data_IF_168757683541
#
_entry.id   IF_168757683541
#
_cell.length_a   1.000
_cell.length_b   1.000
_cell.length_c   1.000
_cell.angle_alpha   90.00
_cell.angle_beta   90.00
_cell.angle_gamma   90.00
#
_symmetry.space_group_name_H-M   'P 1'
#
loop_
_entity.id
_entity.type
_entity.pdbx_description
1 polymer ?
#
# COMPACT_ATOMS: atom_id res chain seq x y z
N UNK A 1 -8.64 14.05 -12.24
CA UNK A 1 -7.75 13.97 -12.66
C UNK A 1 -7.24 12.63 -12.23
N UNK A 2 -6.48 11.43 -12.85
CA UNK A 2 -6.21 10.83 -12.10
C UNK A 2 -4.84 10.75 -11.64
N UNK A 3 -3.81 10.13 -10.20
CA UNK A 3 -2.45 10.17 -10.84
C UNK A 3 -2.03 8.53 -10.87
N UNK A 4 -2.55 7.77 -10.67
CA UNK A 4 -2.42 6.39 -11.09
C UNK A 4 -3.41 5.52 -11.32
N UNK A 5 -3.38 4.72 -12.84
CA UNK A 5 -4.97 4.00 -13.45
C UNK A 5 -3.87 2.96 -13.55
N UNK A 6 -4.77 1.70 -12.59
CA UNK A 6 -4.16 -0.04 -12.93
C UNK A 6 -5.58 -0.45 -14.10
N UNK A 7 -5.60 -0.97 -14.67
CA UNK A 7 -6.41 -1.76 -15.08
C UNK A 7 -6.01 -3.10 -15.41
N UNK A 8 -6.89 -4.48 -14.89
CA UNK A 8 -6.72 -5.62 -15.30
C UNK A 8 -5.63 -6.25 -15.38
N UNK A 9 -4.94 -5.75 -14.09
CA UNK A 9 -3.44 -6.05 -13.62
C UNK A 9 -3.21 -7.08 -13.29
N UNK A 10 -2.41 -8.39 -14.33
CA UNK A 10 -2.36 -9.66 -13.50
C UNK A 10 -1.19 -10.02 -13.77
N UNK A 11 -0.22 -10.38 -12.22
CA UNK A 11 1.19 -9.86 -11.78
C UNK A 11 1.29 -11.71 -10.81
N UNK A 12 2.02 -12.55 -11.81
CA UNK A 12 2.12 -13.80 -10.94
C UNK A 12 3.41 -14.32 -10.86
N UNK A 13 3.91 -15.18 -10.00
CA UNK A 13 5.14 -15.46 -9.39
C UNK A 13 5.33 -17.13 -10.27
N UNK A 14 6.20 -17.17 -11.36
CA UNK A 14 6.03 -18.14 -12.26
C UNK A 14 7.83 -19.24 -11.61
N UNK A 15 7.44 -19.94 -11.25
CA UNK A 15 9.35 -20.76 -10.75
C UNK A 15 9.08 -22.28 -11.30
N UNK A 16 9.89 -22.75 -12.42
CA UNK A 16 10.21 -24.14 -12.46
C UNK A 16 11.39 -24.73 -11.72
N UNK A 17 11.14 -25.35 -10.90
CA UNK A 17 12.24 -26.37 -10.14
C UNK A 17 12.16 -27.44 -9.95
N UNK A 18 12.91 -28.49 -10.86
CA UNK A 18 13.16 -29.79 -10.68
C UNK A 18 11.69 -30.62 -11.54
N UNK A 19 11.86 -29.92 -13.09
CA UNK A 19 10.68 -30.05 -13.71
C UNK A 19 9.22 -29.77 -13.62
N UNK A 20 9.35 -29.39 -12.69
CA UNK A 20 7.70 -28.82 -11.64
C UNK A 20 7.89 -27.11 -12.48
N UNK A 21 7.04 -26.65 -12.69
CA UNK A 21 6.17 -25.76 -12.84
C UNK A 21 5.51 -25.14 -11.73
N UNK A 22 5.52 -23.97 -10.81
CA UNK A 22 4.50 -23.59 -10.27
C UNK A 22 3.96 -21.80 -10.35
N UNK A 23 3.31 -21.68 -11.11
CA UNK A 23 2.29 -20.82 -10.75
C UNK A 23 1.49 -19.72 -9.47
N UNK A 24 1.94 -19.14 -9.02
CA UNK A 24 0.84 -18.27 -8.01
C UNK A 24 0.09 -16.70 -8.61
N UNK A 25 -0.99 -17.05 -8.44
CA UNK A 25 -1.83 -16.06 -9.21
C UNK A 25 -2.12 -14.63 -8.20
N UNK A 26 -0.96 -13.83 -7.88
CA UNK A 26 -0.73 -13.00 -6.34
C UNK A 26 -1.42 -11.89 -6.66
N UNK A 27 -1.60 -11.15 -7.93
CA UNK A 27 -2.50 -10.34 -8.32
C UNK A 27 -2.97 -10.71 -10.04
N UNK A 28 -4.51 -10.56 -9.68
CA UNK A 28 -5.28 -11.63 -10.54
C UNK A 28 -6.53 -10.69 -10.94
N UNK A 29 -6.40 -9.72 -12.02
CA UNK A 29 -7.48 -9.08 -12.36
C UNK A 29 -7.96 -7.71 -12.09
N UNK A 30 -6.66 -6.77 -11.40
CA UNK A 30 -7.20 -5.85 -9.94
C UNK A 30 -7.00 -4.48 -10.97
N UNK A 31 -8.25 -3.66 -10.59
CA UNK A 31 -8.23 -2.62 -11.43
C UNK A 31 -8.74 -1.46 -10.66
N UNK A 32 -8.41 -0.40 -10.67
CA UNK A 32 -8.10 0.68 -9.59
C UNK A 32 -7.44 2.13 -9.86
N UNK A 33 -7.95 3.18 -9.61
CA UNK A 33 -7.56 4.81 -9.81
C UNK A 33 -7.47 5.17 -8.32
N UNK A 34 -5.82 5.67 -8.19
CA UNK A 34 -5.51 6.67 -7.07
C UNK A 34 -6.03 8.45 -7.14
N UNK A 35 -6.62 8.46 -6.44
CA UNK A 35 -6.81 10.44 -7.29
C UNK A 35 -5.47 11.33 -6.38
N UNK A 36 -5.10 12.44 -6.84
CA UNK A 36 -4.40 13.65 -6.36
C UNK A 36 -4.94 14.25 -4.75
N UNK A 37 -4.08 13.67 -3.89
CA UNK A 37 -3.96 14.25 -2.27
C UNK A 37 -5.16 13.39 -1.54
N UNK A 38 -5.14 12.13 -1.78
CA UNK A 38 -5.71 11.04 -1.13
C UNK A 38 -5.06 10.12 -0.26
N UNK A 39 -5.44 9.63 0.94
CA UNK A 39 -4.67 8.60 1.88
C UNK A 39 -5.40 7.32 1.21
N UNK A 40 -4.85 6.44 0.47
CA UNK A 40 -5.72 5.37 0.02
C UNK A 40 -5.04 4.15 0.41
N UNK A 41 -6.30 3.60 1.42
CA UNK A 41 -5.77 2.23 2.44
C UNK A 41 -5.64 0.57 1.36
N UNK A 42 -5.10 -0.04 1.13
CA UNK A 42 -5.19 -1.47 1.03
C UNK A 42 -5.28 -1.94 1.91
N UNK A 43 -6.15 -2.78 2.27
CA UNK A 43 -6.21 -3.61 3.57
C UNK A 43 -6.82 -5.39 3.15
N UNK A 44 -6.41 -6.55 3.80
CA UNK A 44 -6.71 -7.33 3.65
C UNK A 44 -5.97 -8.71 4.51
N UNK A 45 -6.16 -10.12 4.48
CA UNK A 45 -5.23 -10.84 4.91
C UNK A 45 -3.80 -11.12 4.57
N UNK A 46 -2.82 -11.59 5.15
CA UNK A 46 -1.61 -11.95 4.83
C UNK A 46 -1.51 -13.00 3.55
N UNK A 47 -0.44 -12.78 2.65
CA UNK A 47 -0.55 -13.49 1.49
C UNK A 47 -1.92 -13.24 0.58
N UNK A 48 -2.35 -12.31 0.63
CA UNK A 48 -3.49 -11.85 -0.55
C UNK A 48 -3.18 -10.99 -1.57
N UNK A 49 -1.54 -11.00 -1.74
CA UNK A 49 -1.45 -9.94 -2.89
C UNK A 49 -0.58 -8.80 -2.68
N UNK A 50 -1.22 -7.69 -1.96
CA UNK A 50 -0.93 -6.70 -1.64
C UNK A 50 0.61 -6.37 -1.95
N UNK A 51 1.76 -6.90 -1.44
CA UNK A 51 2.99 -6.32 -1.42
C UNK A 51 3.53 -6.55 -2.65
N UNK A 52 2.54 -7.81 -3.91
CA UNK A 52 2.97 -7.64 -5.36
C UNK A 52 2.80 -6.68 -5.95
N UNK A 53 1.10 -6.22 -5.61
CA UNK A 53 0.56 -5.45 -6.00
C UNK A 53 1.49 -3.76 -6.13
N UNK A 54 1.85 -3.50 -4.78
CA UNK A 54 3.52 -2.33 -4.84
C UNK A 54 4.47 -2.80 -5.33
N UNK A 55 4.96 -4.23 -5.59
CA UNK A 55 5.90 -4.22 -6.65
C UNK A 55 5.88 -3.36 -7.65
N UNK A 56 4.56 -4.19 -8.34
CA UNK A 56 4.46 -3.82 -9.60
C UNK A 56 4.12 -2.38 -9.87
N UNK A 57 3.28 -1.66 -9.03
CA UNK A 57 3.51 -0.12 -8.98
C UNK A 57 4.17 0.42 -9.17
N UNK A 58 4.92 -0.22 -8.23
CA UNK A 58 6.53 0.71 -7.85
C UNK A 58 7.67 0.14 -9.26
N UNK A 59 7.37 -0.25 -10.23
CA UNK A 59 8.31 -0.66 -10.92
C UNK A 59 9.39 -1.62 -10.83
N UNK A 60 8.93 -2.20 -9.21
CA UNK A 60 9.71 -3.88 -8.57
C UNK A 60 9.65 -4.69 -9.16
N UNK A 61 9.65 -4.99 -10.50
CA UNK A 61 9.13 -6.63 -11.35
C UNK A 61 10.78 -6.97 -11.38
N UNK A 62 10.93 -8.16 -10.44
CA UNK A 62 12.13 -9.07 -10.45
C UNK A 62 12.00 -10.29 -10.47
N UNK A 63 12.09 -11.33 -11.51
CA UNK A 63 11.91 -12.97 -11.26
C UNK A 63 12.07 -13.05 -9.87
N UNK A 64 11.28 -13.83 -10.23
CA UNK A 64 9.89 -14.66 -10.72
C UNK A 64 8.84 -14.23 -10.80
N UNK A 65 8.49 -12.76 -10.03
CA UNK A 65 7.43 -12.01 -10.70
C UNK A 65 7.26 -11.93 -11.83
N UNK A 66 6.24 -12.06 -12.81
CA UNK A 66 5.76 -11.62 -14.25
C UNK A 66 4.69 -10.79 -14.11
N UNK A 67 4.64 -9.49 -15.09
CA UNK A 67 3.45 -9.18 -15.05
C UNK A 67 2.56 -10.14 -16.95
N UNK A 68 1.42 -10.26 -16.83
CA UNK A 68 0.79 -10.96 -17.98
C UNK A 68 0.09 -10.74 -18.69
N UNK A 69 -0.86 -9.44 -18.25
CA UNK A 69 -1.46 -8.73 -18.58
C UNK A 69 -1.92 -7.49 -17.97
N UNK A 70 -2.66 -6.49 -18.41
CA UNK A 70 -3.25 -5.28 -17.92
C UNK A 70 -2.04 -4.20 -17.96
N UNK A 71 -2.17 -2.78 -17.71
CA UNK A 71 -1.40 -1.79 -17.91
C UNK A 71 -1.52 -0.95 -16.42
N UNK A 72 -0.09 -0.04 -16.24
CA UNK A 72 -0.02 0.83 -14.38
C UNK A 72 0.66 2.06 -15.16
N UNK A 73 -0.97 3.12 -15.15
CA UNK A 73 -0.29 4.28 -16.03
C UNK A 73 -0.52 5.15 -14.66
N UNK A 74 0.66 6.27 -14.87
CA UNK A 74 0.99 7.20 -13.69
C UNK A 74 0.78 8.59 -15.06
N UNK A 75 0.21 9.83 -13.75
CA UNK A 75 0.34 11.00 -14.40
C UNK A 75 0.57 11.97 -13.65
N UNK A 76 1.53 12.60 -13.98
CA UNK A 76 2.51 13.56 -13.13
C UNK A 76 2.63 14.71 -13.77
N UNK A 77 1.51 15.56 -13.28
CA UNK A 77 1.19 16.86 -13.96
C UNK A 77 1.15 16.86 -15.39
N UNK A 78 1.79 17.08 -16.49
CA UNK A 78 1.35 16.58 -18.09
C UNK A 78 1.91 15.35 -18.41
N UNK A 79 3.06 15.04 -17.60
CA UNK A 79 3.67 13.74 -17.77
C UNK A 79 2.85 12.57 -17.64
N UNK A 80 2.24 11.38 -18.63
CA UNK A 80 2.25 10.55 -18.29
C UNK A 80 3.41 9.51 -18.50
N UNK A 81 3.48 8.61 -17.80
CA UNK A 81 4.05 7.22 -17.71
C UNK A 81 3.54 5.95 -17.58
N UNK A 82 4.35 5.08 -18.69
CA UNK A 82 3.53 3.78 -18.81
C UNK A 82 4.81 2.62 -17.43
N UNK A 83 4.48 2.68 -16.36
CA UNK A 83 5.20 1.94 -15.54
C UNK A 83 5.65 0.69 -15.88
N UNK A 84 4.93 -0.50 -16.65
CA UNK A 84 5.52 -1.59 -17.08
C UNK A 84 6.72 -1.46 -17.38
N UNK A 85 6.37 -0.62 -18.93
CA UNK A 85 7.07 -0.37 -20.32
C UNK A 85 8.43 0.76 -19.91
N UNK A 86 8.55 1.12 -18.13
CA UNK A 86 9.84 1.99 -18.75
C UNK A 86 11.18 1.74 -17.93
N UNK A 87 12.28 2.19 -18.62
CA UNK A 87 13.58 1.74 -18.70
C UNK A 87 14.06 1.89 -17.09
N UNK A 88 14.63 1.03 -16.62
CA UNK A 88 15.27 0.96 -15.69
C UNK A 88 16.34 2.23 -15.27
N UNK A 89 16.51 2.77 -16.17
CA UNK A 89 17.55 3.88 -15.89
C UNK A 89 16.91 4.96 -15.40
N UNK A 90 15.57 5.47 -16.77
CA UNK A 90 14.68 6.38 -16.53
C UNK A 90 13.91 6.19 -15.30
N UNK A 91 13.25 4.94 -15.35
CA UNK A 91 13.13 4.81 -13.36
C UNK A 91 13.48 5.03 -12.61
N UNK A 92 14.90 5.01 -12.51
CA UNK A 92 15.75 5.23 -11.07
C UNK A 92 16.20 7.01 -11.22
N UNK A 93 16.31 7.28 -12.84
CA UNK A 93 16.77 8.77 -12.41
C UNK A 93 15.29 9.62 -12.48
N UNK A 94 14.07 9.33 -12.91
CA UNK A 94 13.43 9.99 -13.36
C UNK A 94 11.81 10.00 -12.11
N UNK A 95 11.65 9.06 -11.54
CA UNK A 95 10.51 8.62 -11.24
C UNK A 95 11.23 7.94 -9.61
N UNK A 96 12.36 7.33 -9.26
CA UNK A 96 11.88 6.66 -7.58
C UNK A 96 12.58 8.27 -7.11
N UNK A 97 12.02 8.24 -5.80
CA UNK A 97 12.03 9.10 -4.78
C UNK A 97 11.68 10.24 -5.03
N UNK A 98 11.69 10.90 -6.69
CA UNK A 98 11.44 12.13 -7.32
C UNK A 98 9.50 12.44 -7.26
N UNK A 99 9.37 11.34 -7.91
CA UNK A 99 7.44 11.49 -8.27
C UNK A 99 7.04 10.27 -7.49
N UNK A 100 7.74 8.77 -6.63
CA UNK A 100 7.33 7.85 -6.09
C UNK A 100 8.37 7.49 -5.46
N UNK A 101 7.88 7.65 -3.93
CA UNK A 101 8.93 7.38 -2.79
C UNK A 101 8.18 5.82 -1.70
N UNK A 102 8.95 5.18 -1.36
CA UNK A 102 8.60 3.86 -0.60
C UNK A 102 8.89 3.86 0.52
N UNK A 103 8.13 3.51 1.77
CA UNK A 103 8.49 3.01 2.94
C UNK A 103 8.32 1.61 3.57
N UNK A 104 9.20 0.67 3.19
CA UNK A 104 8.92 -0.28 3.40
C UNK A 104 8.50 -1.38 4.54
N UNK A 105 8.12 -2.33 4.57
CA UNK A 105 8.02 -3.17 6.19
C UNK A 105 9.65 -3.44 6.53
N UNK A 106 9.16 -3.12 7.59
CA UNK A 106 11.05 -3.04 8.31
C UNK A 106 11.76 -1.86 8.47
N UNK A 107 10.97 -0.87 7.64
CA UNK A 107 12.14 0.25 7.30
C UNK A 107 13.05 1.08 8.28
N UNK A 108 12.84 0.39 9.52
CA UNK A 108 13.93 0.54 11.01
C UNK A 108 15.16 0.05 10.50
N UNK A 109 15.39 -1.16 10.11
CA UNK A 109 16.23 -1.96 9.08
C UNK A 109 17.01 -1.11 8.16
N UNK A 110 16.44 -0.25 7.85
CA UNK A 110 16.98 0.35 6.27
C UNK A 110 18.18 1.34 6.61
N UNK A 111 18.12 1.78 7.67
CA UNK A 111 19.18 2.82 8.07
C UNK A 111 20.57 1.71 7.96
N UNK A 112 21.79 2.15 7.68
CA UNK A 112 22.94 1.51 7.95
C UNK A 112 23.65 2.02 9.16
N UNK A 113 23.84 1.16 10.32
CA UNK A 113 24.02 1.49 11.39
C UNK A 113 24.81 2.03 12.43
N UNK A 114 25.95 2.02 11.24
CA UNK A 114 27.45 2.53 11.27
C UNK A 114 27.56 3.85 10.34
N UNK A 115 26.50 4.30 10.24
CA UNK A 115 26.53 5.38 9.40
C UNK A 115 25.62 6.51 10.25
N UNK A 116 26.07 7.86 10.45
CA UNK A 116 25.20 9.21 10.93
C UNK A 116 23.67 9.20 9.77
N UNK A 117 22.76 9.67 10.34
CA UNK A 117 21.80 9.69 9.93
C UNK A 117 21.29 10.93 8.54
N UNK A 118 22.40 12.32 9.06
CA UNK A 118 22.28 12.59 7.48
C UNK A 118 23.58 12.60 6.62
N UNK A 119 24.47 11.37 6.75
CA UNK A 119 25.13 10.86 5.89
C UNK A 119 23.95 10.43 4.57
N UNK A 120 23.17 9.47 5.35
CA UNK A 120 21.93 9.10 4.53
C UNK A 120 21.21 9.59 3.58
N UNK A 121 21.01 10.89 4.37
CA UNK A 121 20.10 11.90 3.67
C UNK A 121 21.34 12.76 2.34
N UNK A 122 22.54 12.58 2.78
CA UNK A 122 23.47 13.05 1.47
C UNK A 122 23.53 12.17 0.38
N UNK A 123 23.41 10.89 0.78
CA UNK A 123 23.73 9.58 -0.35
C UNK A 123 22.72 9.92 -1.29
N UNK A 124 21.33 10.15 -0.85
CA UNK A 124 19.69 10.13 -1.67
C UNK A 124 19.76 11.86 -2.36
N UNK A 125 19.78 12.82 -1.41
CA UNK A 125 19.78 14.10 -2.29
C UNK A 125 21.44 14.35 -3.32
N UNK A 126 22.39 14.01 -2.85
CA UNK A 126 23.72 14.21 -3.91
C UNK A 126 23.25 12.87 -5.55
N UNK A 127 22.66 12.07 -5.49
CA UNK A 127 22.29 10.68 -6.24
C UNK A 127 21.31 11.76 -7.19
N UNK A 128 20.36 12.20 -6.87
CA UNK A 128 19.14 12.86 -7.48
C UNK A 128 19.19 14.27 -7.95
N UNK A 129 19.56 14.93 -6.87
CA UNK A 129 19.74 16.41 -7.03
C UNK A 129 21.51 17.22 -7.38
N UNK A 130 21.59 17.59 -8.57
CA UNK A 130 23.25 17.92 -8.50
C UNK A 130 23.41 19.08 -7.00
N UNK A 131 23.07 18.54 -6.13
CA UNK A 131 23.43 20.10 -5.06
C UNK A 131 24.81 20.04 -4.50
N UNK A 132 25.94 20.78 -5.36
CA UNK A 132 27.31 20.88 -4.55
C UNK A 132 27.36 21.63 -3.33
N UNK A 133 26.62 22.37 -3.44
CA UNK A 133 26.78 23.52 -2.02
C UNK A 133 26.35 22.77 -0.46
N UNK A 134 27.24 22.56 0.33
CA UNK A 134 26.92 21.57 1.70
C UNK A 134 26.04 22.22 2.34
N UNK A 135 26.44 23.46 2.76
CA UNK A 135 25.65 24.47 3.25
C UNK A 135 24.01 24.39 2.64
N UNK A 136 23.63 24.74 1.84
CA UNK A 136 22.32 24.63 1.38
C UNK A 136 21.64 23.53 1.37
N UNK A 137 22.76 22.56 1.30
CA UNK A 137 21.90 20.91 1.83
C UNK A 137 21.48 20.67 2.96
N UNK A 138 22.74 21.28 3.93
CA UNK A 138 22.13 21.05 5.49
C UNK A 138 20.93 21.77 5.84
N UNK A 139 21.03 23.25 5.58
CA UNK A 139 19.91 24.17 5.44
C UNK A 139 18.34 23.11 5.22
N UNK A 140 18.26 22.76 3.71
CA UNK A 140 17.21 22.49 3.48
C UNK A 140 16.83 21.12 4.32
N UNK A 141 17.59 19.97 4.59
CA UNK A 141 17.59 18.60 5.64
C UNK A 141 17.18 18.84 6.58
N UNK A 142 17.69 20.79 7.32
CA UNK A 142 16.98 20.66 8.94
C UNK A 142 16.24 21.02 8.30
N UNK A 143 16.03 21.87 7.48
CA UNK A 143 14.12 22.73 7.38
C UNK A 143 13.12 21.27 7.18
N UNK A 144 13.52 20.26 5.98
CA UNK A 144 12.56 19.36 6.03
C UNK A 144 12.04 18.74 7.52
N UNK A 145 13.32 18.25 8.17
CA UNK A 145 13.43 17.34 9.70
C UNK A 145 12.31 18.20 10.41
N UNK A 146 12.81 19.69 10.66
CA UNK A 146 11.94 20.47 11.79
C UNK A 146 10.39 20.51 11.15
N UNK A 147 10.13 20.41 9.69
CA UNK A 147 8.31 20.41 9.23
C UNK A 147 7.96 19.03 9.59
N UNK A 148 8.83 18.29 9.92
CA UNK A 148 8.43 16.45 10.32
C UNK A 148 8.03 16.70 11.62
N UNK A 149 8.18 17.84 12.55
CA UNK A 149 8.25 17.66 14.00
C UNK A 149 9.31 16.47 14.95
N UNK A 150 10.70 16.63 13.77
CA UNK A 150 11.84 15.84 14.66
C UNK A 150 12.35 16.96 14.72
N UNK A 151 13.72 16.79 16.16
CA UNK A 151 14.58 17.34 16.38
C UNK A 151 15.93 17.15 15.49
N UNK A 152 16.65 18.45 15.20
CA UNK A 152 17.42 18.42 14.37
C UNK A 152 18.72 17.30 14.36
N UNK A 153 19.29 17.67 16.01
CA UNK A 153 20.12 16.22 16.68
C UNK A 153 19.95 15.06 16.23
N UNK A 154 18.65 14.68 15.62
CA UNK A 154 19.18 13.09 14.83
C UNK A 154 19.58 12.91 13.54
N UNK A 155 20.11 14.22 12.92
CA UNK A 155 21.19 13.96 11.74
C UNK A 155 22.26 13.61 12.25
N UNK A 156 22.78 13.82 13.20
CA UNK A 156 24.46 13.70 14.13
C UNK A 156 23.83 12.18 14.54
N UNK A 157 23.08 11.89 14.91
CA UNK A 157 22.56 10.36 15.68
C UNK A 157 23.08 9.27 14.39
N UNK A 158 23.28 8.19 15.18
CA UNK A 158 23.51 7.05 14.57
C UNK A 158 22.40 6.18 14.86
N UNK A 159 21.72 4.98 13.62
CA UNK A 159 20.46 4.21 14.12
C UNK A 159 19.89 4.00 15.23
N UNK A 160 21.20 3.23 15.99
CA UNK A 160 21.24 2.86 17.17
C UNK A 160 21.19 3.60 18.64
N UNK A 161 21.42 4.67 17.82
CA UNK A 161 20.53 5.59 19.21
C UNK A 161 19.74 6.27 19.26
N UNK A 162 19.12 5.87 18.22
CA UNK A 162 17.45 6.51 17.71
C UNK A 162 16.33 5.02 18.68
N UNK A 163 15.16 5.48 18.96
CA UNK A 163 14.30 4.70 19.18
C UNK A 163 13.53 4.58 18.14
N UNK A 164 12.83 3.14 17.92
CA UNK A 164 11.97 2.51 17.09
C UNK A 164 11.43 3.38 16.29
N UNK A 165 10.46 4.05 16.72
CA UNK A 165 9.66 5.20 16.04
C UNK A 165 10.38 6.28 16.02
N UNK A 166 11.34 6.48 16.53
CA UNK A 166 12.36 7.63 15.74
C UNK A 166 12.30 7.13 14.39
N UNK A 167 13.68 6.18 14.45
CA UNK A 167 13.84 5.43 13.33
C UNK A 167 12.87 5.32 12.00
N UNK A 168 11.62 4.97 12.29
CA UNK A 168 10.50 5.41 11.76
C UNK A 168 10.62 6.22 10.93
N UNK A 169 10.67 7.19 12.10
CA UNK A 169 9.94 8.81 11.78
C UNK A 169 11.12 9.38 10.45
N UNK A 170 12.44 9.16 10.79
CA UNK A 170 13.75 9.06 10.02
C UNK A 170 13.09 8.34 9.17
N UNK A 171 13.27 7.27 8.68
CA UNK A 171 12.65 6.45 6.96
C UNK A 171 11.89 6.81 6.67
N UNK A 172 10.37 7.68 7.12
CA UNK A 172 9.24 8.39 6.41
C UNK A 172 9.81 9.72 6.16
N UNK A 173 10.79 10.08 6.67
CA UNK A 173 11.68 11.77 6.33
C UNK A 173 12.34 11.29 5.21
N UNK A 174 13.27 10.22 5.03
CA UNK A 174 14.09 9.87 3.82
C UNK A 174 13.38 9.83 2.71
N UNK A 175 12.11 9.06 2.84
CA UNK A 175 11.54 8.69 1.59
C UNK A 175 10.42 10.30 1.07
N UNK A 176 10.25 11.48 1.70
CA UNK A 176 9.55 12.58 1.56
C UNK A 176 10.48 13.75 1.06
N UNK A 177 11.73 13.68 1.37
CA UNK A 177 12.47 14.45 0.86
C UNK A 177 12.70 15.14 -0.21
N UNK A 178 11.90 15.05 -1.23
CA UNK A 178 11.87 15.65 -2.70
C UNK A 178 10.69 15.80 -3.21
N UNK A 179 9.71 15.72 -1.72
CA UNK A 179 8.06 15.90 -1.89
C UNK A 179 7.29 14.91 -3.30
N UNK A 180 8.05 13.83 -2.92
CA UNK A 180 6.97 12.83 -4.08
C UNK A 180 6.00 12.91 -4.58
N UNK A 181 5.12 12.92 -5.29
CA UNK A 181 3.32 13.05 -5.90
C UNK A 181 2.63 11.69 -5.13
N UNK A 182 3.69 10.20 -5.22
CA UNK A 182 2.74 9.28 -4.39
C UNK A 182 4.08 8.75 -3.27
N UNK A 183 3.47 8.45 -1.96
CA UNK A 183 4.17 8.02 -1.01
C UNK A 183 3.67 6.39 -0.97
N UNK A 184 4.53 5.03 -0.99
CA UNK A 184 4.00 3.85 -0.87
C UNK A 184 4.52 3.72 0.75
N UNK A 185 3.50 3.54 1.17
CA UNK A 185 3.96 2.99 2.79
C UNK A 185 3.60 1.56 2.93
N UNK A 186 4.34 0.86 3.14
CA UNK A 186 4.07 -0.81 3.20
C UNK A 186 4.50 -1.07 4.63
N UNK A 187 3.20 -1.42 5.57
CA UNK A 187 3.23 -1.68 7.20
C UNK A 187 4.33 -0.95 7.98
N UNK A 188 4.00 0.52 7.39
CA UNK A 188 4.28 1.94 8.40
C UNK A 188 4.76 1.26 10.16
N UNK A 189 3.83 1.03 10.41
CA UNK A 189 3.33 0.89 11.35
C UNK A 189 4.08 -0.39 12.31
N UNK A 190 4.25 -1.55 11.91
CA UNK A 190 4.91 -2.70 12.37
C UNK A 190 5.62 -2.80 13.09
N UNK A 191 6.06 -3.77 14.42
CA UNK A 191 6.51 -3.62 15.38
C UNK A 191 6.31 -2.05 15.69
N UNK A 192 5.57 -1.15 16.08
CA UNK A 192 5.78 -0.32 16.93
C UNK A 192 4.73 -0.53 18.20
N UNK A 193 4.93 0.12 19.11
CA UNK A 193 3.77 0.26 20.37
C UNK A 193 2.56 1.19 19.61
N UNK A 194 1.75 0.99 20.19
CA UNK A 194 0.40 2.19 20.37
C UNK A 194 0.08 3.31 19.83
N UNK A 195 1.55 4.14 21.01
CA UNK A 195 1.27 5.24 21.04
C UNK A 195 2.68 5.62 20.46
N UNK A 196 3.40 4.92 19.45
CA UNK A 196 4.42 5.59 18.50
C UNK A 196 3.69 5.58 17.32
N UNK A 197 3.13 4.41 17.32
CA UNK A 197 2.17 4.29 15.82
C UNK A 197 1.22 5.06 15.23
N UNK A 198 0.44 5.48 16.64
CA UNK A 198 -0.65 6.80 16.35
C UNK A 198 0.61 8.01 15.93
N UNK A 199 1.77 8.47 16.88
CA UNK A 199 2.60 9.39 16.11
C UNK A 199 3.15 9.19 15.05
N UNK A 200 3.49 8.03 13.87
CA UNK A 200 3.79 7.94 12.90
C UNK A 200 2.49 7.33 11.73
N UNK A 201 1.44 7.57 11.87
CA UNK A 201 0.35 7.33 11.39
C UNK A 201 0.32 9.30 11.65
N UNK A 202 0.00 10.16 12.61
CA UNK A 202 -0.33 11.14 12.65
C UNK A 202 0.95 12.84 11.11
N UNK A 203 1.95 12.06 11.37
CA UNK A 203 2.93 12.22 11.00
C UNK A 203 2.47 11.80 9.25
N UNK A 204 2.05 11.05 8.71
CA UNK A 204 1.43 10.58 7.61
C UNK A 204 0.60 11.55 7.07
N UNK A 205 -0.30 11.65 7.97
CA UNK A 205 -1.24 12.67 7.45
C UNK A 205 -0.80 14.32 6.97
N UNK A 206 0.43 14.47 8.36
CA UNK A 206 0.79 15.94 8.38
C UNK A 206 1.30 15.73 6.85
N UNK A 207 1.97 15.29 6.51
CA UNK A 207 2.33 14.90 5.21
C UNK A 207 1.97 14.98 4.22
N UNK A 208 1.08 14.35 4.09
CA UNK A 208 -0.14 14.71 2.85
C UNK A 208 -0.74 15.59 3.23
N UNK A 209 -0.90 16.32 4.11
CA UNK A 209 -1.95 17.80 4.15
C UNK A 209 -1.01 18.98 3.78
N UNK A 210 0.09 18.81 3.96
CA UNK A 210 1.44 20.11 3.50
C UNK A 210 1.50 20.03 2.74
N UNK A 211 2.21 18.62 2.11
CA UNK A 211 2.46 18.80 0.63
C UNK A 211 1.64 18.08 -0.68
N UNK A 212 0.60 18.19 0.15
CA UNK A 212 -0.67 17.55 -1.26
C UNK A 212 -0.21 16.04 -1.83
N UNK A 213 0.57 15.31 -1.34
CA UNK A 213 0.77 13.89 -1.49
C UNK A 213 -0.10 13.24 -1.58
N UNK A 214 -0.49 12.20 -2.51
CA UNK A 214 -1.19 11.09 -2.11
C UNK A 214 0.08 9.72 -1.48
N UNK A 215 -1.01 8.83 -0.76
CA UNK A 215 -0.41 7.71 0.39
C UNK A 215 -1.01 6.83 -0.35
N UNK A 216 -0.07 5.69 -0.22
CA UNK A 216 -0.96 4.19 -0.36
C UNK A 216 -0.55 3.90 0.42
N UNK A 217 -1.11 3.88 1.69
CA UNK A 217 -1.14 3.13 3.41
C UNK A 217 -1.60 1.49 2.75
N UNK A 218 -0.06 0.47 3.09
CA UNK A 218 -0.72 -0.93 2.83
C UNK A 218 -1.01 -1.22 4.66
N UNK A 219 -1.76 -1.77 4.90
CA UNK A 219 -1.97 -2.65 6.57
C UNK A 219 -2.69 -3.67 6.42
N UNK A 220 -2.67 -4.27 7.59
CA UNK A 220 -3.48 -5.54 7.34
C UNK A 220 -4.70 -5.50 9.06
N UNK A 221 -4.03 -3.91 9.60
CA UNK A 221 -4.60 -3.08 10.61
C UNK A 221 -5.87 -2.69 10.01
N UNK A 222 -7.21 -2.91 10.00
CA UNK A 222 -8.21 -1.99 9.67
C UNK A 222 -8.41 -0.72 10.74
N UNK A 223 -7.88 -1.27 11.85
CA UNK A 223 -7.92 0.29 12.78
C UNK A 223 -7.04 1.62 12.16
N UNK A 224 -5.94 1.24 11.81
CA UNK A 224 -5.11 2.11 10.80
C UNK A 224 -5.91 2.81 10.08
N UNK A 225 -6.57 2.08 9.46
CA UNK A 225 -6.95 2.42 7.86
C UNK A 225 -8.47 3.45 8.34
N UNK A 226 -9.28 2.87 9.18
CA UNK A 226 -10.35 3.94 10.18
C UNK A 226 -9.95 5.44 10.46
N UNK A 227 -8.80 5.44 10.94
CA UNK A 227 -8.21 6.19 11.27
C UNK A 227 -7.59 7.45 10.52
N UNK A 228 -7.20 6.79 9.30
CA UNK A 228 -6.15 8.18 8.40
C UNK A 228 -6.60 8.06 6.98
N UNK A 229 -6.92 6.79 6.51
CA UNK A 229 -7.42 6.55 5.16
C UNK A 229 -9.05 7.03 4.45
N UNK A 230 -9.03 7.84 3.27
CA UNK A 230 -10.14 8.55 2.64
C UNK A 230 -10.83 7.47 1.71
N UNK A 231 -10.02 6.37 1.64
CA UNK A 231 -10.61 5.44 0.37
C UNK A 231 -9.98 4.02 0.96
N UNK A 232 -10.74 2.59 1.23
CA UNK A 232 -9.72 1.85 1.32
C UNK A 232 -10.08 0.22 0.32
N UNK A 233 -9.62 -0.45 -0.01
CA UNK A 233 -9.59 -1.73 -1.34
C UNK A 233 -9.57 -2.41 0.08
N UNK A 234 -10.34 -3.13 -0.03
CA UNK A 234 -10.09 -4.56 0.48
C UNK A 234 -9.51 -5.60 -0.78
N UNK A 235 -8.51 -6.33 -0.37
CA UNK A 235 -7.96 -7.66 -1.38
C UNK A 235 -8.12 -8.56 -0.62
N UNK A 236 -8.78 -9.72 -1.43
CA UNK A 236 -8.89 -11.03 -1.05
C UNK A 236 -8.23 -12.23 -2.22
N UNK A 237 -7.50 -12.85 -1.61
CA UNK A 237 -6.87 -13.96 -2.45
C UNK A 237 -6.54 -13.54 -4.23
N UNK A 238 -5.69 -12.12 -4.24
CA UNK A 238 -5.08 -11.50 -5.39
C UNK A 238 -6.13 -10.83 -6.05
N UNK A 239 -7.62 -10.75 -5.65
CA UNK A 239 -8.68 -9.32 -6.32
C UNK A 239 -9.07 -8.85 -5.28
N UNK A 240 -9.17 -7.59 -5.86
CA UNK A 240 -10.38 -7.02 -5.32
C UNK A 240 -11.41 -7.29 -4.78
N UNK A 241 -12.24 -7.36 -3.88
CA UNK A 241 -13.37 -7.61 -2.83
C UNK A 241 -13.82 -6.47 -2.70
N UNK A 242 -13.48 -5.41 -2.42
CA UNK A 242 -14.67 -4.38 -1.97
C UNK A 242 -13.96 -3.41 -2.23
N UNK A 243 -14.46 -1.60 -2.59
CA UNK A 243 -13.39 -0.73 -2.60
C UNK A 243 -14.46 0.28 -2.61
N UNK A 244 -14.51 1.18 -1.51
CA UNK A 244 -14.95 2.55 -1.23
C UNK A 244 -14.79 3.81 -0.16
N UNK A 245 -15.00 4.48 0.15
CA UNK A 245 -14.98 5.67 0.93
C UNK A 245 -14.67 4.91 2.15
N UNK A 246 -13.75 5.20 3.05
CA UNK A 246 -13.62 4.78 4.72
C UNK A 246 -14.29 4.64 5.32
N UNK A 247 -15.47 5.43 5.39
CA UNK A 247 -16.53 5.14 6.54
C UNK A 247 -17.82 4.09 6.06
N UNK A 248 -17.44 4.39 4.52
CA UNK A 248 -18.79 3.23 3.95
C UNK A 248 -18.14 1.74 4.08
N UNK A 249 -17.02 1.47 3.73
CA UNK A 249 -16.03 -0.11 4.34
C UNK A 249 -16.31 0.05 6.06
N UNK A 250 -17.14 1.02 6.99
CA UNK A 250 -16.60 0.53 8.06
C UNK A 250 -18.02 0.47 8.44
N UNK A 251 -18.84 1.29 8.06
CA UNK A 251 -20.14 1.34 8.24
C UNK A 251 -21.43 0.65 7.72
N UNK A 252 -21.21 0.59 6.62
CA UNK A 252 -22.25 -0.43 5.85
C UNK A 252 -21.64 -1.54 4.34
N UNK A 253 -19.99 -2.35 4.83
CA UNK A 253 -19.77 -2.83 4.37
C UNK A 253 -20.27 -3.88 3.72
N UNK A 254 -20.44 -4.16 2.22
CA UNK A 254 -21.35 -4.99 1.05
C UNK A 254 -20.93 -6.48 1.01
N UNK A 255 -19.77 -6.54 0.87
CA UNK A 255 -19.07 -7.68 0.78
C UNK A 255 -18.67 -8.90 2.24
N UNK A 256 -19.31 -10.11 2.17
CA UNK A 256 -19.09 -10.74 2.90
C UNK A 256 -18.19 -10.87 3.93
N UNK A 257 -16.89 -11.06 3.42
CA UNK A 257 -15.33 -10.71 3.71
C UNK A 257 -15.11 -9.20 4.91
N UNK A 258 -15.64 -8.65 3.88
CA UNK A 258 -15.31 -6.95 4.63
C UNK A 258 -16.17 -6.68 5.89
N UNK A 259 -17.59 -7.40 5.30
CA UNK A 259 -18.11 -7.56 6.86
C UNK A 259 -18.03 -8.46 8.34
N UNK A 260 -16.67 -9.08 7.78
CA UNK A 260 -16.33 -10.12 8.73
C UNK A 260 -15.19 -9.43 8.99
N UNK A 261 -14.49 -9.18 8.39
CA UNK A 261 -13.06 -8.23 8.81
C UNK A 261 -13.27 -6.97 9.96
N UNK A 262 -14.60 -5.84 9.84
CA UNK A 262 -15.54 -5.27 10.40
C UNK A 262 -15.45 -5.82 11.84
N UNK A 263 -16.34 -6.64 11.45
CA UNK A 263 -17.21 -7.54 12.87
C UNK A 263 -15.84 -8.18 13.75
N UNK A 264 -14.81 -8.39 13.63
CA UNK A 264 -13.96 -8.71 14.15
C UNK A 264 -12.96 -8.03 14.91
N UNK A 265 -13.24 -6.80 14.49
CA UNK A 265 -12.34 -5.38 15.28
C UNK A 265 -13.00 -5.25 16.47
N UNK A 266 -12.08 -4.77 17.68
CA UNK A 266 -12.36 -5.03 19.11
C UNK A 266 -13.18 -4.20 19.30
N UNK A 267 -14.21 -3.52 19.76
CA UNK A 267 -14.99 -2.78 20.39
C UNK A 267 -14.91 -2.66 21.79
N UNK A 268 -14.92 -0.73 22.08
CA UNK A 268 -14.64 -0.90 23.55
C UNK A 268 -15.83 -1.42 24.24
N UNK A 269 -15.89 -1.93 25.22
CA UNK A 269 -17.19 -2.16 26.33
C UNK A 269 -17.77 -3.25 25.69
N UNK A 270 -17.69 -4.03 24.48
CA UNK A 270 -18.19 -5.53 24.01
C UNK A 270 -17.74 -6.37 24.37
N UNK A 271 -18.43 -7.38 24.93
CA UNK A 271 -17.51 -8.34 25.80
C UNK A 271 -17.97 -10.07 24.98
N UNK A 272 -18.49 -10.04 24.03
CA UNK A 272 -19.11 -10.60 23.35
C UNK A 272 -17.85 -11.74 22.44
N UNK A 273 -18.08 -12.83 22.27
CA UNK A 273 -16.61 -13.48 21.17
C UNK A 273 -17.19 -13.54 20.14
N UNK A 274 -15.74 -12.83 19.46
CA UNK A 274 -16.07 -12.80 17.93
C UNK A 274 -15.84 -14.05 17.30
N UNK A 275 -16.28 -13.71 16.78
CA UNK A 275 -16.60 -15.40 15.67
C UNK A 275 -15.51 -14.93 14.65
N UNK A 276 -14.82 -16.01 14.68
CA UNK A 276 -13.63 -16.19 13.68
C UNK A 276 -14.35 -16.30 12.46
N UNK A 277 -13.16 -15.88 11.26
CA UNK A 277 -13.69 -17.02 9.72
C UNK A 277 -13.24 -18.12 9.67
N UNK A 278 -13.95 -18.71 9.48
CA UNK A 278 -13.82 -20.32 9.29
C UNK A 278 -12.87 -21.12 8.01
N UNK A 279 -11.36 -21.75 8.67
CA UNK A 279 -10.95 -22.27 7.52
C UNK A 279 -9.55 -21.18 7.16
N UNK A 280 -8.73 -21.52 6.30
CA UNK A 280 -7.59 -20.52 6.25
C UNK A 280 -7.81 -20.00 4.93
N UNK A 281 -6.92 -18.74 4.70
CA UNK A 281 -7.13 -17.96 3.33
C UNK A 281 -6.57 -19.17 2.00
N UNK A 282 -7.10 -19.14 0.83
CA UNK A 282 -6.77 -19.94 0.07
C UNK A 282 -5.27 -19.82 -0.61
N UNK A 283 -4.65 -21.23 -1.10
CA UNK A 283 -3.55 -21.28 -2.02
C UNK A 283 -3.90 -20.46 -3.26
N UNK A 284 -2.77 -18.98 -3.61
CA UNK A 284 -2.60 -18.54 -4.45
C UNK A 284 -2.42 -19.24 -5.57
N UNK A 285 -1.46 -20.65 -5.65
CA UNK A 285 -1.30 -20.94 -6.83
C UNK A 285 -2.35 -22.43 -7.32
N UNK A 286 -3.05 -22.38 -6.67
CA UNK A 286 -4.51 -23.19 -7.06
C UNK A 286 -5.59 -22.78 -5.81
N UNK A 287 -6.00 -21.63 -7.02
CA UNK A 287 -7.17 -20.60 -5.93
C UNK A 287 -8.55 -21.03 -6.31
N UNK A 288 -9.65 -21.62 -5.50
CA UNK A 288 -10.79 -21.38 -5.65
C UNK A 288 -11.51 -21.02 -7.06
N UNK A 289 -11.95 -21.53 -7.79
CA UNK A 289 -13.37 -21.39 -8.94
C UNK A 289 -14.01 -20.27 -8.64
N UNK A 290 -14.19 -19.58 -9.59
CA UNK A 290 -15.72 -18.69 -9.80
C UNK A 290 -15.01 -17.47 -8.17
N UNK A 291 -15.60 -17.73 -7.09
CA UNK A 291 -15.33 -16.27 -6.00
C UNK A 291 -14.64 -16.82 -5.07
N UNK A 292 -13.42 -16.32 -5.12
CA UNK A 292 -12.17 -16.86 -4.58
C UNK A 292 -12.85 -16.98 -2.98
N UNK A 293 -13.54 -16.13 -2.44
CA UNK A 293 -13.93 -16.03 -1.09
C UNK A 293 -14.87 -17.49 -0.70
N UNK A 294 -15.54 -18.05 -1.73
CA UNK A 294 -16.89 -18.69 -1.79
C UNK A 294 -16.59 -20.17 -0.96
N UNK A 295 -15.44 -20.69 -0.12
CA UNK A 295 -15.51 -21.50 0.47
C UNK A 295 -15.32 -21.57 1.99
N UNK A 296 -15.28 -20.16 2.02
CA UNK A 296 -15.34 -19.30 3.99
C UNK A 296 -16.33 -18.23 3.45
N UNK A 297 -17.14 -18.11 2.61
CA UNK A 297 -18.59 -17.68 2.83
C UNK A 297 -19.57 -18.23 3.42
N UNK A 298 -20.15 -17.54 4.38
CA UNK A 298 -22.01 -17.64 4.99
C UNK A 298 -23.02 -17.88 3.98
N UNK A 299 -22.49 -16.35 3.01
CA UNK A 299 -24.44 -16.63 1.86
C UNK A 299 -23.54 -17.44 0.18
N UNK A 300 -22.59 -18.46 0.50
CA UNK A 300 -22.55 -18.74 -0.66
C UNK A 300 -23.32 -19.44 -1.75
N UNK A 301 -23.47 -19.21 -2.69
CA UNK A 301 -24.67 -19.70 -4.10
C UNK A 301 -23.18 -20.39 -5.01
N UNK A 302 -24.83 -21.02 -5.85
CA UNK A 302 -23.99 -21.42 -6.76
C UNK A 302 -23.23 -21.45 -7.61
N UNK A 303 -23.88 -19.90 -8.19
CA UNK A 303 -23.11 -19.45 -9.42
C UNK A 303 -21.63 -18.65 -8.34
N UNK A 304 -21.34 -18.99 -7.19
CA UNK A 304 -19.90 -18.24 -6.38
C UNK A 304 -19.17 -19.70 -6.43
N UNK A 305 -19.34 -20.56 -7.19
CA UNK A 305 -18.05 -21.92 -7.16
C UNK A 305 -17.91 -21.93 -8.60
N UNK A 306 -18.65 -21.25 -9.65
CA UNK A 306 -18.05 -21.55 -11.19
C UNK A 306 -17.67 -20.19 -11.53
N UNK A 307 -18.85 -18.89 -11.19
CA UNK A 307 -18.64 -17.52 -11.87
C UNK A 307 -17.69 -16.63 -11.20
N UNK A 308 -16.52 -16.13 -11.92
CA UNK A 308 -16.09 -15.36 -11.07
C UNK A 308 -17.19 -13.57 -11.41
N UNK A 309 -17.34 -13.62 -9.34
CA UNK A 309 -18.04 -11.84 -9.66
C UNK A 309 -16.86 -10.54 -10.19
N UNK A 310 -17.77 -10.04 -11.06
CA UNK A 310 -17.34 -8.32 -11.46
C UNK A 310 -17.07 -7.71 -10.55
N UNK A 311 -16.24 -6.49 -10.33
CA UNK A 311 -16.51 -5.44 -9.41
C UNK A 311 -17.58 -4.37 -10.09
N UNK A 312 -18.35 -4.28 -9.69
CA UNK A 312 -19.26 -3.44 -9.71
C UNK A 312 -19.74 -2.06 -9.24
N UNK A 313 -19.61 -0.99 -9.67
CA UNK A 313 -19.93 0.39 -9.07
C UNK A 313 -21.93 -0.24 -8.23
N UNK A 314 -22.01 0.08 -7.46
CA UNK A 314 -23.32 0.16 -6.41
C UNK A 314 -23.67 1.21 -5.92
N UNK A 315 -22.92 2.15 -5.85
CA UNK A 315 -22.63 4.07 -5.20
C UNK A 315 -21.43 4.45 -5.67
N UNK A 316 -21.56 5.95 -5.64
CA UNK A 316 -20.58 6.94 -5.24
C UNK A 316 -19.64 6.13 -5.01
N UNK A 317 -18.22 6.22 -5.89
CA UNK A 317 -17.13 5.66 -5.05
C UNK A 317 -16.83 3.85 -4.41
N UNK A 318 -17.89 3.69 -4.30
CA UNK A 318 -18.00 2.28 -4.03
C UNK A 318 -18.65 0.75 -4.19
N UNK A 319 -17.67 0.18 -5.01
CA UNK A 319 -17.20 -1.08 -6.35
C UNK A 319 -16.85 -2.18 -4.92
N UNK A 320 -18.30 -3.36 -5.48
CA UNK A 320 -18.17 -4.62 -4.67
C UNK A 320 -17.76 -5.88 -5.53
N UNK A 321 -17.71 -7.13 -5.19
CA UNK A 321 -16.72 -7.83 -6.59
C UNK A 321 -17.74 -9.17 -5.57
N UNK A 322 -19.50 -9.16 -6.01
CA UNK A 322 -20.75 -10.06 -4.83
C UNK A 322 -21.37 -10.34 -6.13
N UNK A 323 -21.50 -10.99 -5.98
CA UNK A 323 -22.72 -12.11 -6.54
C UNK A 323 -23.88 -12.20 -5.85
N UNK A 324 -24.06 -11.18 -4.51
CA UNK A 324 -25.02 -11.29 -3.49
C UNK A 324 -25.69 -9.25 -3.78
N UNK A 325 -25.19 -8.78 -4.43
CA UNK A 325 -25.02 -7.60 -4.94
C UNK A 325 -25.76 -7.66 -6.85
N UNK A 326 -27.07 -7.19 -6.77
CA UNK A 326 -27.49 -7.89 -8.15
C UNK A 326 -27.58 -5.88 -8.78
N UNK A 327 -27.04 -6.00 -9.95
CA UNK A 327 -26.54 -4.49 -10.92
C UNK A 327 -27.59 -3.89 -10.99
N UNK A 328 -29.22 -3.72 -10.17
CA UNK A 328 -30.07 -3.25 -10.46
C UNK A 328 -30.33 -2.53 -8.76
N UNK A 329 -29.16 -2.16 -8.06
CA UNK A 329 -29.63 -1.43 -6.53
C UNK A 329 -29.59 -0.13 -6.70
N UNK A 330 -29.84 0.56 -7.83
CA UNK A 330 -29.09 2.06 -7.95
C UNK A 330 -30.68 2.34 -8.07
#
# INVERSE_FOLDING_TARGET
MTLLSVQNLRAYYQTRAYGISRTVRAVDGVSFDLFPNEIYGVAGESSCGKTTLIKVISGNIKPPLKVLEGSVNYTFGERKVDMLHISQDALRRDIRWKEISYVMQGSMSVLNPVRKVIKTFQDIVYTHEHITNKKRFLEKTREHINRLGLPTDVLNAYPHQLSGGMRQRVAIALATVFQPALIIADEPTTALDVVVQRGVLQMIKDIQAMSSNTVLLVTHDMAVHANVADRVMIMYAGRIAEEAPTESIFNAPLHPYTQHLISSLPVIGDRSTKASLKGTPPNLADPPSGCRFHPRCPYVMDVCRTVIPDLVLVKERHRVACHLIKENSL
#
